data_IF_352683430204
#
_entry.id   IF_352683430204
#
_cell.length_a   1.000
_cell.length_b   1.000
_cell.length_c   1.000
_cell.angle_alpha   90.00
_cell.angle_beta   90.00
_cell.angle_gamma   90.00
#
_symmetry.space_group_name_H-M   'P 1'
#
loop_
_entity.id
_entity.type
_entity.pdbx_description
1 polymer ?
#
# COMPACT_ATOMS: atom_id res chain seq x y z
N UNK A 1 2.49 24.09 11.29
CA UNK A 1 2.00 22.84 11.42
C UNK A 1 1.84 22.15 9.91
N UNK A 2 1.83 20.66 10.42
CA UNK A 2 1.38 19.93 8.80
C UNK A 2 0.27 20.14 8.83
N UNK A 3 -0.15 20.14 7.16
CA UNK A 3 -2.03 19.42 7.02
C UNK A 3 -1.69 18.42 6.63
N UNK A 4 -2.93 17.24 7.19
CA UNK A 4 -3.10 16.41 7.03
C UNK A 4 -2.86 15.61 5.72
N UNK A 5 -3.43 15.69 4.97
CA UNK A 5 -2.67 15.41 3.71
C UNK A 5 -0.89 15.28 3.20
N UNK A 6 -0.33 16.19 3.22
CA UNK A 6 1.15 16.22 3.61
C UNK A 6 1.30 15.26 4.40
N UNK A 7 0.99 15.08 5.44
CA UNK A 7 1.55 13.87 6.72
C UNK A 7 0.85 12.33 5.44
N UNK A 8 -0.26 12.21 5.15
CA UNK A 8 -0.28 10.99 4.37
C UNK A 8 0.41 10.57 3.14
N UNK A 9 1.09 11.88 2.15
CA UNK A 9 1.97 11.74 1.18
C UNK A 9 3.56 11.19 1.40
N UNK A 10 3.77 11.91 2.89
CA UNK A 10 4.93 11.65 3.18
C UNK A 10 4.89 10.08 4.13
N UNK A 11 4.02 9.77 4.36
CA UNK A 11 3.54 8.32 4.94
C UNK A 11 3.63 7.52 3.77
N UNK A 12 2.98 7.62 2.50
CA UNK A 12 2.81 6.98 1.38
C UNK A 12 4.40 6.69 0.70
N UNK A 13 4.97 8.15 0.78
CA UNK A 13 6.24 7.71 0.18
C UNK A 13 7.25 7.17 1.68
N UNK A 14 7.28 7.42 2.55
CA UNK A 14 7.82 6.30 3.55
C UNK A 14 8.26 5.04 3.15
N UNK A 15 6.77 5.01 3.21
CA UNK A 15 6.22 3.30 2.84
C UNK A 15 6.89 2.44 1.68
N UNK A 16 6.58 3.43 0.44
CA UNK A 16 7.26 2.70 -1.35
C UNK A 16 8.81 2.61 -0.55
N UNK A 17 9.40 3.80 0.52
CA UNK A 17 10.92 3.14 0.64
C UNK A 17 11.07 2.12 0.90
N UNK A 18 10.24 1.76 2.52
CA UNK A 18 10.65 0.60 3.43
C UNK A 18 9.83 -0.95 2.30
N UNK A 19 9.34 -0.65 1.95
CA UNK A 19 8.79 -1.92 0.98
C UNK A 19 10.22 -2.35 -0.20
N UNK A 20 10.23 -1.29 -0.84
CA UNK A 20 11.52 -1.24 -2.03
C UNK A 20 12.73 -1.74 -0.68
N UNK A 21 13.35 -1.41 -0.60
CA UNK A 21 14.61 -1.59 0.62
C UNK A 21 14.19 -3.28 1.10
N UNK A 22 13.08 -3.56 1.75
CA UNK A 22 13.18 -4.98 2.67
C UNK A 22 12.86 -5.65 1.32
N UNK A 23 12.12 -5.15 0.55
CA UNK A 23 12.40 -6.21 -0.98
C UNK A 23 13.97 -6.40 -1.29
N UNK A 24 14.62 -5.82 -2.09
CA UNK A 24 16.00 -5.47 -2.13
C UNK A 24 16.95 -6.72 -1.28
N UNK A 25 16.19 -6.63 -0.01
CA UNK A 25 17.08 -6.80 1.11
C UNK A 25 16.98 -8.69 1.58
N UNK A 26 15.81 -9.19 0.53
CA UNK A 26 15.09 -10.52 0.53
C UNK A 26 14.51 -10.25 1.88
N UNK A 27 14.27 -9.47 2.47
CA UNK A 27 13.64 -9.41 4.16
C UNK A 27 11.97 -9.29 3.81
N UNK A 28 11.38 -8.87 2.44
CA UNK A 28 9.68 -8.71 2.46
C UNK A 28 9.48 -10.06 1.84
N UNK A 29 8.49 -11.13 2.25
CA UNK A 29 8.13 -12.69 2.13
C UNK A 29 6.27 -11.86 1.90
N UNK A 30 5.86 -10.78 2.11
CA UNK A 30 4.44 -10.67 2.02
C UNK A 30 3.92 -9.27 2.76
N UNK A 31 3.07 -8.83 2.61
CA UNK A 31 2.33 -7.29 3.15
C UNK A 31 1.17 -7.95 3.43
N UNK A 32 0.77 -7.30 4.95
CA UNK A 32 -0.57 -7.25 5.63
C UNK A 32 -0.71 -6.01 6.59
N UNK A 33 -1.85 -5.11 5.67
CA UNK A 33 -2.20 -4.25 6.26
C UNK A 33 -3.56 -4.22 6.63
N UNK A 34 -4.51 -3.00 7.49
CA UNK A 34 -5.34 -2.88 7.63
C UNK A 34 -5.59 -1.22 7.76
N UNK A 35 -7.06 -1.04 8.12
CA UNK A 35 -7.42 0.27 7.86
C UNK A 35 -8.99 0.98 7.38
N UNK A 36 -9.03 1.71 7.66
CA UNK A 36 -10.16 2.65 7.11
C UNK A 36 -9.65 2.93 5.38
N UNK A 37 -10.88 4.05 4.89
CA UNK A 37 -10.55 4.74 3.52
C UNK A 37 -8.78 5.19 3.49
N UNK A 38 -8.92 6.10 4.35
CA UNK A 38 -7.17 6.86 4.48
C UNK A 38 -6.37 5.67 4.95
N UNK A 39 -6.13 4.59 5.62
CA UNK A 39 -5.01 3.97 5.41
C UNK A 39 -4.96 3.02 4.48
N UNK A 40 -6.20 2.29 3.89
CA UNK A 40 -6.44 1.84 2.93
C UNK A 40 -5.89 2.58 1.44
N UNK A 41 -5.64 3.67 1.38
CA UNK A 41 -4.99 4.61 0.32
C UNK A 41 -3.55 4.77 0.43
N UNK A 42 -3.07 5.11 1.67
CA UNK A 42 -1.43 4.84 1.83
C UNK A 42 -0.99 3.58 1.51
N UNK A 43 -1.65 2.64 1.97
CA UNK A 43 -1.08 1.17 1.41
C UNK A 43 -0.92 0.75 0.22
N UNK A 44 -2.45 0.79 -0.81
CA UNK A 44 -2.34 0.87 -2.00
C UNK A 44 -1.93 1.71 -2.70
N UNK A 45 -1.58 2.76 -2.65
CA UNK A 45 -0.52 3.59 -3.33
C UNK A 45 0.96 3.20 -3.46
N UNK A 46 1.34 3.15 -1.99
CA UNK A 46 3.03 2.78 -1.44
C UNK A 46 2.97 1.58 -2.22
N UNK A 47 2.08 0.09 -2.59
CA UNK A 47 2.47 -0.93 -2.87
C UNK A 47 2.51 -0.71 -4.57
N UNK A 48 1.65 -0.09 -5.33
CA UNK A 48 1.37 0.45 -6.46
C UNK A 48 3.15 1.46 -6.83
N UNK A 49 3.03 2.43 -6.30
CA UNK A 49 4.55 2.90 -6.64
C UNK A 49 5.68 2.20 -5.78
N UNK A 50 5.51 1.19 -5.76
CA UNK A 50 6.87 0.00 -5.48
C UNK A 50 6.90 -0.88 -6.26
N UNK A 51 7.74 -0.15 -7.68
CA UNK A 51 7.57 -1.23 -8.82
C UNK A 51 8.46 -2.33 -9.11
N UNK A 52 9.31 -2.55 -7.64
CA UNK A 52 10.43 -3.72 -7.81
C UNK A 52 9.24 -4.89 -7.31
N UNK A 53 7.75 -4.76 -6.41
CA UNK A 53 7.09 -5.79 -5.93
C UNK A 53 6.33 -6.65 -7.03
N UNK A 54 7.07 -7.75 -7.67
CA UNK A 54 6.44 -8.40 -8.36
C UNK A 54 4.87 -8.75 -7.68
N UNK A 55 4.38 -9.93 -8.67
CA UNK A 55 3.02 -10.25 -9.25
C UNK A 55 3.18 -11.40 -8.43
N UNK A 56 2.17 -12.17 -7.61
CA UNK A 56 3.02 -13.42 -6.77
C UNK A 56 3.19 -13.64 -5.57
N UNK A 57 4.12 -11.80 -5.35
CA UNK A 57 4.27 -11.66 -3.49
C UNK A 57 3.05 -11.82 -2.74
N UNK A 58 2.60 -12.36 -1.76
CA UNK A 58 1.37 -11.98 -1.11
C UNK A 58 1.19 -10.94 -0.38
N UNK A 59 0.28 -9.89 -0.74
CA UNK A 59 -0.54 -8.51 -0.43
C UNK A 59 -1.73 -8.91 0.05
N UNK A 60 -2.07 -8.57 1.51
CA UNK A 60 -3.62 -8.61 2.19
C UNK A 60 -3.90 -7.13 2.51
N UNK A 61 -5.00 -6.51 2.46
CA UNK A 61 -5.67 -5.33 2.55
C UNK A 61 -6.99 -5.47 3.64
N UNK A 62 -7.11 -5.62 4.69
CA UNK A 62 -8.33 -6.01 5.43
C UNK A 62 -9.04 -4.34 5.46
N UNK A 63 -10.00 -3.67 4.73
CA UNK A 63 -10.37 -2.61 4.35
C UNK A 63 -11.87 -2.59 4.92
N UNK A 64 -12.34 -1.14 6.04
CA UNK A 64 -13.44 -0.85 5.97
C UNK A 64 -14.77 -0.51 4.76
N UNK A 65 -13.29 -0.52 3.90
CA UNK A 65 -14.47 0.64 2.61
C UNK A 65 -13.91 -0.72 1.33
N UNK A 66 -13.43 -1.96 1.41
CA UNK A 66 -13.64 -3.13 0.25
C UNK A 66 -14.57 -3.23 -0.17
N UNK A 67 -15.80 -3.17 0.30
CA UNK A 67 -17.25 -3.11 -0.12
C UNK A 67 -18.05 -1.98 -1.23
N UNK A 68 -16.68 -1.35 -0.74
CA UNK A 68 -17.13 0.09 -1.86
C UNK A 68 -16.62 0.44 -3.39
N UNK A 69 -17.79 0.53 -4.01
CA UNK A 69 -17.61 1.07 -5.75
C UNK A 69 -16.25 1.08 -5.90
N UNK A 70 -15.51 1.85 -5.38
CA UNK A 70 -14.43 2.26 -5.56
C UNK A 70 -12.99 1.23 -5.44
N UNK A 71 -13.36 0.34 -4.77
CA UNK A 71 -12.46 -1.07 -4.21
C UNK A 71 -11.36 -1.28 -4.96
N UNK A 72 -11.26 -1.27 -6.63
CA UNK A 72 -10.91 -1.66 -7.86
C UNK A 72 -9.50 -0.88 -7.84
N UNK A 73 -9.86 0.64 -6.85
CA UNK A 73 -8.86 1.78 -6.99
C UNK A 73 -7.63 1.38 -5.93
N UNK A 74 -7.83 0.39 -5.40
CA UNK A 74 -6.77 0.16 -4.07
C UNK A 74 -6.15 -0.65 -4.74
N UNK A 75 -7.07 -2.08 -5.79
CA UNK A 75 -5.99 -2.78 -6.15
C UNK A 75 -5.03 -2.48 -7.32
N UNK A 76 -5.64 -1.46 -8.36
CA UNK A 76 -4.94 -1.20 -9.59
C UNK A 76 -4.57 -1.87 -10.32
N UNK A 77 -3.20 -1.72 -10.50
CA UNK A 77 -2.90 -3.40 -11.55
C UNK A 77 -1.75 -3.74 -10.58
N UNK A 78 -1.97 -3.74 -9.65
CA UNK A 78 -1.57 -5.24 -8.83
C UNK A 78 -2.46 -6.58 -8.37
N UNK A 79 -1.74 -7.53 -7.79
CA UNK A 79 -2.33 -8.64 -6.65
C UNK A 79 -3.12 -8.42 -5.69
N UNK A 80 -3.02 -7.21 -5.51
CA UNK A 80 -3.88 -6.91 -3.87
C UNK A 80 -4.81 -7.55 -3.55
N UNK A 81 -5.25 -8.28 -2.23
CA UNK A 81 -6.23 -8.97 -1.94
C UNK A 81 -6.96 -8.24 -0.99
#
# INVERSE_FOLDING_TARGET
>A
EIQKSEAFHLMTKGLTLKLTELYESNCLHGILALGGSCGTSIVSEAIQQSKILPIGLPKLIVSTVAGASNAHTAVGLSDVT
#
